data_IF_456673191521
#
_entry.id   IF_456673191521
#
_cell.length_a   1.000
_cell.length_b   1.000
_cell.length_c   1.000
_cell.angle_alpha   90.00
_cell.angle_beta   90.00
_cell.angle_gamma   90.00
#
_symmetry.space_group_name_H-M   'P 1'
#
loop_
_entity.id
_entity.type
_entity.pdbx_description
1 polymer ?
#
# COMPACT_ATOMS: atom_id res chain seq x y z
N UNK A 1 -7.79 12.71 -9.52
CA UNK A 1 -7.19 11.74 -9.74
C UNK A 1 -7.69 10.48 -9.10
N UNK A 2 -7.64 9.32 -10.60
CA UNK A 2 -8.47 7.89 -10.54
C UNK A 2 -7.72 7.44 -9.06
N UNK A 3 -8.62 6.17 -8.57
CA UNK A 3 -8.01 5.21 -7.60
C UNK A 3 -8.52 4.04 -7.80
N UNK A 4 -7.53 2.92 -7.46
CA UNK A 4 -8.18 1.12 -7.19
C UNK A 4 -8.05 0.87 -6.02
N UNK A 5 -8.87 0.47 -5.46
CA UNK A 5 -9.24 -0.55 -4.35
C UNK A 5 -8.34 -1.82 -4.16
N UNK A 6 -7.31 -1.99 -3.66
CA UNK A 6 -7.02 -3.51 -3.83
C UNK A 6 -7.65 -4.80 -2.92
N UNK A 7 -7.37 -5.83 -2.86
CA UNK A 7 -8.45 -6.42 -2.02
C UNK A 7 -7.43 -6.56 -0.44
N UNK A 8 -6.43 -6.85 -0.32
CA UNK A 8 -5.19 -7.15 0.33
C UNK A 8 -4.05 -6.07 0.26
N UNK A 9 -2.62 -6.62 1.34
CA UNK A 9 -1.95 -6.23 1.30
C UNK A 9 -0.91 -6.58 0.37
N UNK A 10 -1.53 -8.23 -0.08
CA UNK A 10 -0.11 -9.18 -0.99
C UNK A 10 -0.62 -8.62 -2.80
N UNK A 11 -2.01 -8.18 -2.77
CA UNK A 11 -2.04 -7.54 -4.07
C UNK A 11 -1.07 -6.26 -3.88
N UNK A 12 -1.10 -5.38 -3.25
CA UNK A 12 -0.05 -4.04 -3.15
C UNK A 12 1.24 -4.79 -3.60
N UNK A 13 1.80 -5.72 -2.10
CA UNK A 13 3.04 -5.94 -2.56
C UNK A 13 3.90 -6.47 -3.77
N UNK A 14 2.78 -7.19 -4.28
CA UNK A 14 2.87 -7.98 -5.74
C UNK A 14 2.94 -6.99 -6.61
N UNK A 15 2.35 -6.10 -6.70
CA UNK A 15 2.23 -4.92 -7.46
C UNK A 15 3.52 -3.92 -7.43
N UNK A 16 3.87 -3.66 -6.57
CA UNK A 16 5.06 -2.84 -6.19
C UNK A 16 6.32 -3.76 -6.34
N UNK A 17 6.51 -5.34 -6.63
CA UNK A 17 7.54 -6.07 -6.30
C UNK A 17 7.24 -5.86 -8.24
N UNK A 18 6.80 -5.69 -8.99
CA UNK A 18 6.52 -6.20 -10.62
C UNK A 18 6.33 -4.62 -11.01
N UNK A 19 6.22 -3.59 -10.84
CA UNK A 19 6.21 -2.29 -10.95
C UNK A 19 8.41 -1.67 -11.33
N UNK A 20 8.40 -1.29 -12.19
CA UNK A 20 9.64 -0.98 -12.19
C UNK A 20 9.93 0.13 -11.88
N UNK A 21 9.41 1.09 -11.44
CA UNK A 21 9.75 2.49 -10.77
C UNK A 21 9.23 2.89 -9.43
N UNK A 22 8.35 2.26 -9.30
CA UNK A 22 7.51 1.72 -7.83
C UNK A 22 8.55 0.98 -6.81
N UNK A 23 9.19 1.64 -6.01
CA UNK A 23 10.10 0.77 -4.98
C UNK A 23 9.88 0.78 -3.51
N UNK A 24 8.53 1.89 -3.20
CA UNK A 24 7.80 2.00 -1.98
C UNK A 24 6.71 1.84 -1.28
N UNK A 25 6.12 1.79 -0.33
CA UNK A 25 4.24 1.71 -0.11
C UNK A 25 4.72 2.96 0.84
N UNK A 26 3.67 3.87 0.62
CA UNK A 26 3.03 5.20 1.97
C UNK A 26 2.12 4.53 2.49
N UNK A 27 2.48 4.76 3.59
CA UNK A 27 1.21 4.93 4.78
C UNK A 27 1.22 6.19 5.36
N UNK A 28 -0.52 6.23 5.48
CA UNK A 28 -1.21 7.47 5.83
C UNK A 28 -2.23 6.84 6.85
N UNK A 29 -1.95 7.45 7.86
CA UNK A 29 -2.94 7.39 8.87
C UNK A 29 -4.51 7.83 8.61
N UNK A 30 -5.74 7.50 8.61
CA UNK A 30 -6.99 7.70 8.58
C UNK A 30 -7.41 7.99 9.48
N UNK A 31 -9.05 8.72 9.90
CA UNK A 31 -9.84 8.45 10.79
C UNK A 31 -10.30 7.43 11.49
N UNK A 32 -10.68 6.01 10.38
CA UNK A 32 -10.76 4.86 10.69
C UNK A 32 -9.95 4.08 9.96
N UNK A 33 -9.11 3.35 10.71
CA UNK A 33 -7.65 2.37 10.31
C UNK A 33 -6.49 2.85 9.42
N UNK A 34 -6.03 2.51 8.59
CA UNK A 34 -4.33 2.82 8.16
C UNK A 34 -4.63 2.59 6.33
N UNK A 35 -4.49 3.67 5.35
CA UNK A 35 -4.48 3.55 3.81
C UNK A 35 -2.73 3.04 3.72
N UNK A 36 -2.82 1.92 3.19
CA UNK A 36 -1.12 2.18 2.39
C UNK A 36 -1.54 2.01 0.95
N UNK A 37 -0.67 2.80 0.08
CA UNK A 37 -1.14 2.83 -1.31
C UNK A 37 0.60 3.58 -1.71
N UNK A 38 0.33 3.40 -3.10
CA UNK A 38 1.49 3.77 -4.41
C UNK A 38 0.62 4.89 -4.86
N UNK A 39 1.25 5.07 -5.86
CA UNK A 39 1.35 6.48 -6.88
C UNK A 39 1.99 5.56 -7.91
N UNK A 40 1.07 5.21 -9.39
CA UNK A 40 1.27 4.84 -10.70
C UNK A 40 0.73 5.41 -11.26
N UNK A 41 1.04 5.23 -12.65
CA UNK A 41 0.46 5.80 -13.68
C UNK A 41 1.25 5.74 -15.34
N UNK A 42 0.68 6.54 -16.30
CA UNK A 42 0.86 6.87 -17.74
C UNK A 42 1.88 7.70 -17.50
N UNK A 43 1.96 8.30 -18.54
CA UNK A 43 2.54 10.35 -18.94
C UNK A 43 1.13 10.55 -18.80
N UNK A 44 0.22 10.55 -18.71
CA UNK A 44 -1.03 11.49 -18.86
C UNK A 44 -2.04 11.15 -18.08
N UNK A 45 -2.22 10.36 -17.09
CA UNK A 45 -3.04 10.22 -15.90
C UNK A 45 -2.46 9.30 -14.55
N UNK A 46 -2.72 9.62 -13.51
CA UNK A 46 -2.19 9.28 -12.31
C UNK A 46 -3.25 8.30 -11.55
N UNK A 47 -2.99 7.06 -11.21
CA UNK A 47 -3.99 6.59 -10.29
C UNK A 47 -3.16 6.18 -8.88
N UNK A 48 -4.12 5.91 -7.84
CA UNK A 48 -3.88 5.52 -6.33
C UNK A 48 -4.26 4.06 -6.42
N UNK A 49 -3.30 3.22 -6.06
CA UNK A 49 -3.88 1.79 -5.40
C UNK A 49 -3.54 2.04 -4.29
N UNK A 50 -4.26 1.15 -3.65
CA UNK A 50 -4.58 1.43 -2.24
C UNK A 50 -5.13 0.16 -1.60
N UNK A 51 -4.86 -0.41 -0.24
CA UNK A 51 -5.32 -0.64 0.46
C UNK A 51 -5.80 -0.39 1.81
N UNK A 52 -6.51 -0.57 2.71
CA UNK A 52 -7.01 0.27 3.88
C UNK A 52 -6.96 -1.70 5.35
N UNK A 53 -7.05 -0.97 5.79
CA UNK A 53 -6.48 -1.83 6.65
C UNK A 53 -7.00 -1.12 8.23
N UNK A 54 -7.70 -2.10 9.30
CA UNK A 54 -8.27 -1.68 10.71
C UNK A 54 -7.08 -1.26 11.38
N UNK A 55 -5.88 -2.13 11.56
CA UNK A 55 -4.81 -1.75 12.14
C UNK A 55 -3.59 -1.78 11.14
N UNK A 56 -2.62 -1.15 11.82
CA UNK A 56 -1.12 -0.86 11.58
C UNK A 56 -0.59 -2.06 11.24
N UNK A 57 0.40 -2.33 10.43
CA UNK A 57 1.34 -3.28 10.21
C UNK A 57 2.47 -3.22 11.27
N UNK A 58 2.83 -4.47 11.46
CA UNK A 58 3.88 -4.79 12.37
C UNK A 58 5.34 -4.19 11.84
N UNK A 59 5.42 -3.11 11.55
CA UNK A 59 7.19 -2.95 10.92
C UNK A 59 7.11 -1.99 9.98
N UNK A 60 8.27 -1.50 9.27
CA UNK A 60 9.14 -0.62 8.49
C UNK A 60 9.06 -1.07 7.52
N UNK A 61 9.16 -2.12 7.01
CA UNK A 61 9.36 -3.45 5.78
C UNK A 61 8.14 -4.39 5.92
N UNK A 62 7.61 -4.19 4.27
CA UNK A 62 6.91 -4.99 3.70
C UNK A 62 7.54 -6.46 3.59
N UNK A 63 7.60 -7.42 3.72
CA UNK A 63 8.76 -8.63 3.22
C UNK A 63 7.87 -9.29 2.66
N UNK A 64 7.38 -9.54 0.86
CA UNK A 64 7.20 -10.36 0.01
C UNK A 64 7.94 -11.32 -0.66
N UNK A 65 7.42 -12.52 -0.32
CA UNK A 65 8.23 -13.89 -1.14
C UNK A 65 7.68 -14.17 -2.12
N UNK A 66 8.97 -13.89 -3.17
CA UNK A 66 8.10 -13.80 -4.75
C UNK A 66 8.13 -15.52 -5.61
N UNK A 67 8.20 -16.39 -4.63
CA UNK A 67 7.80 -17.75 -5.05
C UNK A 67 6.95 -17.81 -4.51
N UNK A 68 6.49 -17.82 -2.61
CA UNK A 68 5.17 -18.31 -2.11
C UNK A 68 4.24 -17.66 -2.56
N UNK A 69 4.24 -15.93 -2.65
CA UNK A 69 3.44 -14.57 -2.51
C UNK A 69 3.05 -14.40 -1.21
N UNK A 70 3.86 -15.10 0.01
CA UNK A 70 3.73 -14.66 1.02
C UNK A 70 3.81 -13.11 1.72
N UNK A 71 3.15 -12.82 2.50
CA UNK A 71 3.50 -11.36 2.59
C UNK A 71 3.83 -11.37 4.58
N UNK A 72 4.92 -11.04 4.89
CA UNK A 72 5.56 -11.00 6.72
C UNK A 72 5.70 -9.56 6.62
N UNK A 73 6.23 -9.13 7.95
CA UNK A 73 6.75 -7.90 8.05
C UNK A 73 7.91 -7.28 8.93
N UNK A 74 9.10 -6.17 8.75
CA UNK A 74 10.09 -6.30 9.69
C UNK A 74 10.65 -5.12 9.68
N UNK A 75 11.06 -4.63 10.82
CA UNK A 75 11.83 -3.69 11.46
C UNK A 75 13.20 -3.20 10.09
N UNK A 76 13.48 -4.25 9.90
CA UNK A 76 14.96 -4.35 9.03
C UNK A 76 14.83 -4.54 7.82
N UNK A 77 15.39 -4.28 6.38
CA UNK A 77 15.46 -4.92 5.12
C UNK A 77 16.17 -6.45 5.61
N UNK A 78 15.18 -7.00 5.18
CA UNK A 78 15.76 -8.41 4.38
C UNK A 78 16.16 -8.99 3.27
N UNK A 79 17.53 -9.83 3.40
CA UNK A 79 17.90 -10.07 2.05
C UNK A 79 18.20 -11.83 1.79
N UNK A 80 17.68 -11.83 0.84
CA UNK A 80 17.55 -13.12 0.42
C UNK A 80 17.10 -13.11 -1.09
N UNK A 81 17.24 -13.63 -2.40
CA UNK A 81 16.74 -13.54 -3.78
C UNK A 81 15.72 -13.85 -3.96
N UNK A 82 14.72 -14.71 -2.97
CA UNK A 82 13.58 -14.66 -3.19
C UNK A 82 12.54 -13.81 -2.42
N UNK A 83 13.12 -12.30 -1.66
CA UNK A 83 12.75 -12.00 -0.64
C UNK A 83 12.74 -10.58 -1.01
N UNK A 84 11.60 -9.46 -1.84
CA UNK A 84 11.30 -7.98 -2.02
C UNK A 84 11.48 -7.61 -0.24
N UNK A 85 12.23 -7.00 -0.05
CA UNK A 85 12.05 -5.61 1.39
C UNK A 85 11.51 -4.56 1.01
N UNK A 86 10.26 -3.92 0.62
CA UNK A 86 9.56 -3.36 0.31
C UNK A 86 9.55 -1.97 1.47
N UNK A 87 10.34 -1.20 1.54
CA UNK A 87 10.32 0.18 2.84
C UNK A 87 8.36 0.85 2.91
N UNK A 88 8.20 0.90 3.79
CA UNK A 88 7.14 1.49 4.40
C UNK A 88 7.47 3.26 4.59
N UNK A 89 6.88 4.23 4.32
CA UNK A 89 6.95 5.19 4.57
C UNK A 89 5.81 6.40 4.79
N UNK A 90 6.17 6.28 6.22
CA UNK A 90 5.06 7.14 6.97
C UNK A 90 5.10 8.03 6.95
N UNK A 91 3.76 8.76 6.30
CA UNK A 91 3.39 10.38 5.86
C UNK A 91 2.84 11.15 7.15
N UNK A 92 3.62 12.14 7.62
CA UNK A 92 3.02 13.49 8.83
C UNK A 92 2.26 14.28 7.78
N UNK A 93 2.61 14.59 6.17
CA UNK A 93 1.46 15.37 5.55
C UNK A 93 1.68 15.73 4.37
N UNK A 94 0.96 16.19 3.35
CA UNK A 94 1.08 15.71 2.22
C UNK A 94 0.04 16.76 1.67
N UNK A 95 -0.35 16.63 0.15
CA UNK A 95 -0.51 17.86 -0.88
C UNK A 95 -1.34 17.29 -2.04
N UNK A 96 -1.15 15.64 -2.33
CA UNK A 96 -1.34 15.20 -3.18
C UNK A 96 -2.98 14.41 -3.30
N UNK A 97 -2.88 13.97 -2.38
CA UNK A 97 -4.50 13.53 -2.43
C UNK A 97 -5.39 14.56 -1.45
N UNK A 98 -6.60 15.09 -2.29
CA UNK A 98 -7.52 15.80 -1.57
C UNK A 98 -7.99 15.69 -0.77
N UNK A 99 -8.88 16.43 -0.19
CA UNK A 99 -9.44 16.47 1.04
C UNK A 99 -11.08 15.51 0.40
N UNK A 100 -11.68 15.40 -0.35
CA UNK A 100 -12.34 15.08 -0.90
C UNK A 100 -12.21 13.49 -1.31
N UNK A 101 -10.86 12.86 -2.00
CA UNK A 101 -10.31 11.79 -2.12
C UNK A 101 -10.69 11.08 -0.75
N UNK A 102 -9.37 11.81 0.18
CA UNK A 102 -9.48 11.18 1.57
C UNK A 102 -10.75 11.12 2.14
N UNK A 103 -11.72 11.76 2.21
CA UNK A 103 -13.33 11.62 2.83
C UNK A 103 -13.59 10.21 2.16
N UNK A 104 -13.72 10.20 0.88
CA UNK A 104 -14.18 9.14 -0.24
C UNK A 104 -13.34 7.81 0.45
N UNK A 105 -12.00 7.89 0.23
CA UNK A 105 -11.73 6.42 1.12
C UNK A 105 -11.76 5.93 2.25
N UNK A 106 -12.09 7.28 3.22
CA UNK A 106 -12.57 6.86 4.43
C UNK A 106 -13.83 6.31 4.79
N UNK A 107 -14.78 6.56 3.66
CA UNK A 107 -16.15 5.87 4.05
C UNK A 107 -16.33 4.72 3.15
N UNK A 108 -14.89 3.93 2.29
CA UNK A 108 -15.16 3.20 1.28
C UNK A 108 -14.73 1.83 3.08
N UNK A 109 -15.69 1.03 2.64
CA UNK A 109 -15.27 -0.80 3.86
C UNK A 109 -14.27 -1.43 3.04
N UNK A 110 -13.93 -1.62 4.37
CA UNK A 110 -12.64 -2.85 4.10
C UNK A 110 -13.54 -4.27 2.89
N UNK A 111 -12.55 -4.97 1.88
CA UNK A 111 -12.77 -6.00 1.20
C UNK A 111 -12.94 -7.30 2.22
N UNK A 112 -14.15 -7.49 2.29
CA UNK A 112 -14.10 -8.68 3.26
C UNK A 112 -15.65 -8.54 4.17
N UNK A 113 -16.00 -7.40 4.42
CA UNK A 113 -17.39 -7.38 5.91
C UNK A 113 -17.96 -8.07 5.85
N UNK A 114 -18.43 -7.96 4.49
CA UNK A 114 -20.25 -8.65 3.99
C UNK A 114 -19.82 -10.01 2.76
N UNK A 115 -19.02 -11.13 2.55
CA UNK A 115 -18.82 -12.08 1.86
C UNK A 115 -18.74 -13.29 2.41
#
# INVERSE_FOLDING_TARGET
MKYIQLKDLKDLAMLVSSAASIGVVQHLPLKEGHLYFIIGGTLSEVFLYFVKLKEKVDGRYIIYNTLSGEVSFSERVRTDPNLNSIPIIEIVNQDLLSKELVETVNSLQEWGEDA
#
